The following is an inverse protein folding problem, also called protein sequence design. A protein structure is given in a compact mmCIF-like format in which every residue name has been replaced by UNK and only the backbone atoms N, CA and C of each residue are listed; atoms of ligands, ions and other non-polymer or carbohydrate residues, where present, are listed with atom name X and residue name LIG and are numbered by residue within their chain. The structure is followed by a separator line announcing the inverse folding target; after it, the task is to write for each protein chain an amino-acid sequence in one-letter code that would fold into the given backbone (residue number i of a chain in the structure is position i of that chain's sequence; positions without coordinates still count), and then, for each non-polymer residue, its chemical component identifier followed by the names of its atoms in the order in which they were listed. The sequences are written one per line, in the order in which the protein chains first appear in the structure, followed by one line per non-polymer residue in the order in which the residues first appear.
data_IF_456457458766
#
_entry.id   IF_456457458766
#
_cell.length_a   1.000
_cell.length_b   1.000
_cell.length_c   1.000
_cell.angle_alpha   90.00
_cell.angle_beta   90.00
_cell.angle_gamma   90.00
#
_symmetry.space_group_name_H-M   'P 1'
#
loop_
_entity.id
_entity.type
_entity.pdbx_description
1 polymer ?
#
# COMPACT_ATOMS: atom_id res chain seq x y z
N UNK A 1 5.80 -18.06 41.55
CA UNK A 1 6.43 -18.28 40.40
C UNK A 1 5.78 -18.97 39.74
N UNK A 2 5.47 -18.83 38.87
CA UNK A 2 5.00 -19.60 37.57
C UNK A 2 5.93 -19.59 36.44
N UNK A 3 7.03 -20.51 36.11
CA UNK A 3 8.14 -20.69 35.25
C UNK A 3 7.21 -20.10 33.64
N UNK A 4 7.72 -19.27 32.88
CA UNK A 4 7.63 -18.89 31.84
C UNK A 4 7.92 -20.56 30.90
N UNK A 5 7.55 -21.01 30.49
CA UNK A 5 8.02 -21.94 29.47
C UNK A 5 8.20 -20.89 27.66
N UNK A 6 9.40 -20.70 27.59
CA UNK A 6 9.94 -20.09 26.72
C UNK A 6 9.37 -21.66 25.48
N UNK A 7 8.88 -21.46 23.94
CA UNK A 7 8.31 -22.58 23.25
C UNK A 7 9.98 -22.78 22.48
N UNK A 8 10.23 -24.34 22.39
CA UNK A 8 11.53 -24.99 22.15
C UNK A 8 11.41 -25.23 20.88
N UNK A 9 10.39 -24.85 20.38
CA UNK A 9 9.89 -24.81 18.86
C UNK A 9 10.03 -23.50 17.80
N UNK A 10 10.92 -23.21 17.46
CA UNK A 10 10.95 -21.61 17.29
C UNK A 10 11.32 -22.50 15.44
N UNK A 11 10.25 -22.33 14.38
CA UNK A 11 10.34 -23.18 12.94
C UNK A 11 11.78 -22.49 12.76
N UNK A 12 12.60 -23.86 12.12
CA UNK A 12 13.75 -23.59 11.49
C UNK A 12 13.66 -22.52 10.43
N UNK A 13 13.79 -21.23 9.85
CA UNK A 13 13.20 -20.60 8.81
C UNK A 13 13.35 -21.02 7.48
N UNK A 14 12.54 -21.36 6.65
CA UNK A 14 12.84 -22.68 5.21
C UNK A 14 14.14 -21.68 4.53
N UNK A 15 14.94 -23.04 4.43
CA UNK A 15 16.01 -21.88 3.08
C UNK A 15 15.68 -21.63 2.47
N UNK A 16 16.60 -20.54 1.79
CA UNK A 16 16.48 -19.16 0.99
C UNK A 16 16.60 -20.23 -0.86
N UNK A 17 15.30 -19.76 -1.70
CA UNK A 17 15.56 -20.55 -2.78
C UNK A 17 17.12 -20.16 -3.48
N UNK A 18 17.30 -20.70 -4.74
CA UNK A 18 18.60 -20.59 -5.65
C UNK A 18 18.43 -19.25 -5.89
N UNK A 19 17.42 -18.03 -6.03
CA UNK A 19 17.20 -17.24 -6.77
C UNK A 19 17.49 -15.82 -5.84
N UNK A 20 17.19 -16.08 -4.69
CA UNK A 20 17.24 -15.60 -3.07
C UNK A 20 18.14 -15.65 -2.97
N UNK A 21 19.28 -16.87 -2.85
CA UNK A 21 20.84 -16.60 -2.50
C UNK A 21 21.55 -16.02 -3.73
N UNK A 22 21.56 -15.82 -5.17
CA UNK A 22 22.16 -15.22 -5.80
C UNK A 22 21.55 -13.49 -5.70
N UNK A 23 20.64 -13.05 -5.47
CA UNK A 23 20.21 -12.07 -4.80
C UNK A 23 20.78 -11.47 -3.50
N UNK A 24 20.85 -12.12 -2.47
CA UNK A 24 21.91 -11.87 -1.36
C UNK A 24 23.17 -11.93 -1.62
N UNK A 25 24.08 -12.88 -2.85
CA UNK A 25 24.64 -12.79 -3.19
C UNK A 25 25.73 -11.16 -4.15
N UNK A 26 24.35 -11.10 -5.33
CA UNK A 26 24.84 -10.12 -5.67
C UNK A 26 24.69 -8.84 -4.50
N UNK A 27 24.46 -8.56 -3.81
CA UNK A 27 23.98 -7.42 -2.34
C UNK A 27 25.01 -7.23 -1.80
N UNK A 28 25.39 -8.38 -1.31
CA UNK A 28 26.90 -8.38 -0.62
C UNK A 28 27.84 -8.45 -1.06
N UNK A 29 28.39 -9.12 -2.38
CA UNK A 29 29.28 -8.16 -3.32
C UNK A 29 29.76 -6.91 -3.99
N UNK A 30 28.66 -6.02 -3.71
CA UNK A 30 28.60 -4.23 -3.97
C UNK A 30 29.03 -3.56 -3.06
N UNK A 31 29.43 -2.18 -3.38
CA UNK A 31 30.23 -1.92 -2.33
C UNK A 31 28.32 -0.67 -1.81
N UNK A 32 29.07 0.07 -0.38
CA UNK A 32 27.70 0.43 0.55
C UNK A 32 27.31 1.43 -0.58
N UNK A 33 25.78 1.49 -0.26
CA UNK A 33 24.90 2.53 -0.71
C UNK A 33 25.04 3.59 0.31
N UNK A 34 24.49 4.81 -0.66
CA UNK A 34 24.66 5.90 -0.34
C UNK A 34 22.90 6.16 0.30
N UNK A 35 22.69 6.29 1.71
CA UNK A 35 21.16 6.72 1.54
C UNK A 35 21.38 7.91 2.29
N UNK A 36 20.30 8.65 2.09
CA UNK A 36 20.16 10.19 3.01
C UNK A 36 18.96 9.57 4.03
N UNK A 37 18.45 9.61 5.39
CA UNK A 37 17.96 10.09 6.21
C UNK A 37 17.45 11.13 6.85
N UNK A 38 16.47 11.49 6.52
CA UNK A 38 15.32 12.76 6.80
C UNK A 38 14.39 12.34 8.41
N UNK A 39 14.41 13.25 9.03
CA UNK A 39 13.39 13.33 10.13
C UNK A 39 13.02 14.64 10.83
N UNK A 40 12.14 15.55 11.31
CA UNK A 40 11.97 16.54 11.42
C UNK A 40 13.12 17.13 10.69
N UNK A 41 14.09 18.11 11.07
CA UNK A 41 14.74 18.96 10.34
C UNK A 41 15.97 18.59 9.95
N UNK A 42 16.56 17.68 10.12
CA UNK A 42 17.63 17.29 10.66
C UNK A 42 17.21 15.64 9.30
N UNK A 43 18.98 16.03 9.05
CA UNK A 43 19.12 15.14 7.48
C UNK A 43 20.74 14.30 8.23
N UNK A 44 20.70 12.92 7.98
CA UNK A 44 21.69 12.01 8.10
C UNK A 44 22.09 11.49 6.87
N UNK A 45 23.71 11.51 6.43
CA UNK A 45 23.81 10.73 5.69
C UNK A 45 24.71 9.77 5.75
N UNK A 46 24.49 8.26 5.30
CA UNK A 46 24.83 7.24 5.30
C UNK A 46 24.95 6.06 4.86
N UNK A 47 26.02 5.15 4.88
CA UNK A 47 27.02 4.31 4.03
C UNK A 47 25.92 2.81 4.27
N UNK A 48 25.37 2.52 3.70
CA UNK A 48 24.73 1.10 4.26
C UNK A 48 25.13 -0.21 3.73
N UNK A 49 25.73 -0.86 4.19
CA UNK A 49 25.85 -2.56 3.57
C UNK A 49 24.82 -3.20 3.65
N UNK A 50 24.57 -3.89 2.23
CA UNK A 50 23.24 -4.75 2.05
C UNK A 50 23.58 -6.22 1.54
N UNK A 51 22.54 -7.19 1.73
CA UNK A 51 21.21 -7.04 2.52
C UNK A 51 21.51 -6.74 3.86
N UNK A 52 20.16 -5.76 4.55
CA UNK A 52 20.00 -5.60 6.05
C UNK A 52 19.22 -7.46 6.20
N UNK A 53 20.13 -7.88 7.07
CA UNK A 53 19.44 -9.43 7.12
C UNK A 53 18.13 -9.37 8.54
N UNK A 54 17.54 -9.76 8.74
CA UNK A 54 16.47 -10.48 9.60
C UNK A 54 17.52 -11.72 10.16
N UNK A 55 18.28 -12.59 10.09
CA UNK A 55 18.95 -13.51 10.49
C UNK A 55 19.19 -13.11 12.17
N UNK A 56 19.23 -13.84 12.70
CA UNK A 56 19.55 -13.96 14.87
C UNK A 56 21.33 -13.48 14.52
N UNK A 57 21.93 -12.12 15.03
CA UNK A 57 22.99 -11.71 15.32
C UNK A 57 23.14 -12.33 17.19
N UNK A 58 24.19 -12.70 17.80
CA UNK A 58 24.03 -12.84 19.19
C UNK A 58 23.12 -12.25 19.88
N UNK A 59 22.14 -12.47 20.89
CA UNK A 59 21.32 -11.92 21.36
C UNK A 59 21.76 -10.44 21.94
N UNK A 60 22.86 -10.19 21.91
CA UNK A 60 23.70 -9.32 22.50
C UNK A 60 23.79 -8.11 21.55
N UNK A 61 23.48 -8.53 20.16
CA UNK A 61 23.75 -7.72 19.15
C UNK A 61 22.85 -8.12 18.10
N UNK A 62 21.95 -7.98 18.59
CA UNK A 62 20.75 -7.46 17.68
C UNK A 62 19.87 -8.15 16.41
N UNK A 63 19.43 -7.72 15.67
CA UNK A 63 19.63 -7.96 14.05
C UNK A 63 20.65 -6.65 13.26
N UNK A 64 20.41 -6.84 12.00
CA UNK A 64 20.58 -5.82 11.56
C UNK A 64 20.02 -4.71 10.69
N UNK A 65 18.24 -4.99 10.91
CA UNK A 65 17.36 -4.03 11.19
C UNK A 65 17.08 -3.32 12.30
N UNK A 66 17.45 -3.90 13.46
CA UNK A 66 17.18 -3.38 14.96
C UNK A 66 18.82 -2.40 14.99
N UNK A 67 19.77 -2.76 14.53
CA UNK A 67 20.83 -2.06 14.52
C UNK A 67 20.82 -0.61 13.96
N UNK A 68 20.35 -0.76 12.62
CA UNK A 68 20.00 0.36 12.25
C UNK A 68 18.80 1.32 12.70
N UNK A 69 17.76 1.00 13.44
CA UNK A 69 16.88 1.22 13.98
C UNK A 69 17.61 1.88 15.42
N UNK A 70 18.58 1.27 15.83
CA UNK A 70 18.98 1.76 17.24
C UNK A 70 20.12 2.43 17.04
N UNK A 71 20.92 2.29 15.90
CA UNK A 71 21.52 3.69 15.01
C UNK A 71 20.61 5.18 14.79
N UNK A 72 19.60 4.95 14.03
CA UNK A 72 19.00 5.72 13.71
C UNK A 72 18.39 6.72 14.98
N UNK A 73 17.75 5.96 15.69
CA UNK A 73 17.41 6.65 17.13
C UNK A 73 18.53 7.56 17.84
N UNK A 74 19.59 7.27 17.86
CA UNK A 74 20.67 7.86 18.29
C UNK A 74 20.95 8.84 17.49
N UNK A 75 21.51 8.89 16.12
CA UNK A 75 21.46 10.02 15.02
C UNK A 75 20.21 10.99 15.25
N UNK A 76 19.06 10.57 15.33
CA UNK A 76 18.19 11.43 15.18
C UNK A 76 17.30 12.00 16.72
N UNK A 77 18.22 11.52 17.89
CA UNK A 77 17.69 11.77 19.34
C UNK A 77 16.53 11.48 19.65
N UNK A 78 15.90 10.02 18.48
CA UNK A 78 14.38 9.56 18.89
C UNK A 78 14.43 9.30 20.35
N UNK A 79 13.56 9.71 21.15
CA UNK A 79 13.31 9.02 21.90
C UNK A 79 13.20 7.19 22.44
N UNK A 80 13.57 6.74 23.71
CA UNK A 80 13.38 5.43 23.46
C UNK A 80 12.24 4.53 23.61
N UNK A 81 11.37 5.58 24.15
CA UNK A 81 9.66 4.58 23.82
C UNK A 81 9.21 5.27 22.49
N UNK A 82 10.16 5.07 21.62
CA UNK A 82 9.82 5.72 20.14
C UNK A 82 10.73 4.61 19.38
N UNK A 83 10.04 4.01 18.14
CA UNK A 83 10.48 2.99 17.05
C UNK A 83 10.45 3.82 15.83
N UNK A 84 11.33 3.79 15.02
CA UNK A 84 11.93 4.05 13.75
C UNK A 84 10.91 2.83 12.96
N UNK A 85 9.39 3.35 12.84
CA UNK A 85 8.32 1.58 12.32
C UNK A 85 9.11 1.77 10.82
N UNK A 86 9.53 2.86 9.92
CA UNK A 86 9.27 2.55 8.72
C UNK A 86 10.27 3.78 7.78
N UNK A 87 10.03 3.84 6.40
CA UNK A 87 10.97 4.56 5.78
C UNK A 87 9.72 4.85 4.95
N UNK A 88 9.86 6.27 4.40
CA UNK A 88 9.11 6.81 2.70
C UNK A 88 9.93 7.38 2.20
N UNK A 89 10.26 6.82 1.12
CA UNK A 89 11.11 8.17 0.03
C UNK A 89 10.89 9.22 -0.24
N UNK A 90 11.09 10.33 -0.21
CA UNK A 90 11.06 11.50 0.13
C UNK A 90 10.89 12.57 -1.29
N UNK A 91 11.08 11.54 -2.32
CA UNK A 91 10.31 11.69 -4.17
C UNK A 91 9.43 11.62 -4.11
N UNK A 92 8.50 10.21 -3.55
CA UNK A 92 7.55 9.86 -3.63
C UNK A 92 6.57 9.80 -2.64
N UNK A 93 5.95 11.08 -2.18
CA UNK A 93 5.51 11.67 -1.30
C UNK A 93 4.14 10.51 -0.97
N UNK A 94 3.89 9.85 -1.73
CA UNK A 94 2.31 8.71 -1.91
C UNK A 94 2.81 7.70 -1.38
N UNK A 95 3.85 7.11 -1.69
CA UNK A 95 4.61 5.94 -1.32
C UNK A 95 4.24 5.20 -0.21
N UNK A 96 3.63 4.16 0.32
CA UNK A 96 3.47 3.70 1.67
C UNK A 96 4.52 3.83 2.30
N UNK A 97 4.57 3.76 3.67
CA UNK A 97 5.98 3.94 4.81
C UNK A 97 5.95 2.03 4.91
N UNK A 98 7.40 2.13 4.23
CA UNK A 98 7.97 1.03 3.75
C UNK A 98 8.87 0.01 5.23
N UNK A 99 8.56 -0.94 6.01
CA UNK A 99 9.51 -1.70 6.84
C UNK A 99 11.13 -1.35 6.24
N UNK A 100 12.13 -0.97 7.24
CA UNK A 100 13.13 -1.23 6.64
C UNK A 100 13.86 -2.02 6.49
N UNK A 101 13.31 -3.44 6.32
CA UNK A 101 13.99 -4.42 5.56
C UNK A 101 13.65 -4.40 3.92
N UNK A 102 13.00 -3.91 3.81
CA UNK A 102 12.31 -3.31 2.29
C UNK A 102 13.00 -2.47 1.70
N UNK A 103 14.33 -1.95 2.27
CA UNK A 103 15.37 -1.83 2.06
C UNK A 103 16.31 -2.81 0.83
N UNK A 104 16.20 -4.19 1.19
CA UNK A 104 17.23 -4.82 -0.17
C UNK A 104 16.05 -5.08 -0.68
N UNK A 105 15.14 -4.89 -0.97
CA UNK A 105 14.04 -5.21 -2.03
C UNK A 105 14.19 -4.03 -3.16
N UNK A 106 13.99 -2.85 -2.50
CA UNK A 106 14.06 -1.35 -3.90
C UNK A 106 16.03 -1.67 -3.89
N UNK A 107 16.94 -2.04 -3.38
CA UNK A 107 17.88 -2.04 -4.02
C UNK A 107 18.23 -2.93 -4.74
N UNK A 108 17.48 -3.79 -4.72
CA UNK A 108 17.95 -5.40 -5.61
C UNK A 108 17.01 -5.23 -7.06
N UNK A 109 15.63 -3.89 -6.48
CA UNK A 109 15.54 -3.57 -7.88
C UNK A 109 15.84 -2.79 -8.82
N UNK A 110 16.89 -1.93 -7.99
CA UNK A 110 17.51 -0.64 -8.69
C UNK A 110 18.65 -1.39 -9.44
N UNK A 111 19.39 -1.88 -8.74
CA UNK A 111 20.25 -2.98 -9.45
C UNK A 111 20.07 -4.21 -10.58
N UNK A 112 18.33 -4.32 -10.99
CA UNK A 112 18.21 -4.82 -12.34
C UNK A 112 17.99 -3.83 -12.93
N UNK A 113 17.94 -2.57 -12.94
CA UNK A 113 17.24 -1.68 -14.01
C UNK A 113 18.86 -0.40 -14.19
N UNK A 114 19.57 -1.19 -13.53
CA UNK A 114 20.91 -0.56 -14.29
C UNK A 114 21.82 -0.78 -15.67
N UNK A 115 21.94 -0.18 -16.10
CA UNK A 115 22.40 0.21 -17.93
C UNK A 115 23.72 -1.14 -17.58
N UNK A 116 24.49 -1.10 -16.79
CA UNK A 116 25.67 -1.92 -16.93
C UNK A 116 25.74 -2.21 -14.68
N UNK A 117 26.78 -3.31 -15.17
CA UNK A 117 27.18 -3.75 -13.40
C UNK A 117 27.85 -2.47 -12.67
N UNK A 118 28.69 -1.21 -13.34
CA UNK A 118 29.48 -0.76 -13.32
C UNK A 118 28.99 0.63 -13.03
N UNK A 119 27.86 0.71 -13.07
CA UNK A 119 26.67 2.35 -12.96
C UNK A 119 26.97 2.53 -12.08
N UNK A 120 27.10 4.14 -11.67
CA UNK A 120 26.86 4.45 -10.32
C UNK A 120 25.62 4.26 -9.55
N UNK A 121 25.61 4.25 -8.52
CA UNK A 121 24.59 4.04 -7.57
C UNK A 121 23.53 5.31 -7.26
N UNK A 122 22.63 5.39 -7.17
CA UNK A 122 21.72 6.69 -7.39
C UNK A 122 21.73 6.40 -5.56
N UNK A 123 21.72 7.81 -4.83
CA UNK A 123 21.65 8.07 -3.98
C UNK A 123 19.82 7.89 -3.07
N UNK A 124 19.94 7.42 -2.18
CA UNK A 124 18.17 6.77 -1.84
C UNK A 124 17.88 7.88 -0.61
N UNK A 125 16.95 9.13 -0.84
CA UNK A 125 16.48 9.54 0.21
C UNK A 125 15.17 8.98 0.98
N UNK A 126 15.41 9.32 1.91
CA UNK A 126 13.63 8.28 2.60
C UNK A 126 13.79 9.25 4.15
N UNK A 127 12.64 9.56 4.37
CA UNK A 127 11.66 10.29 5.34
C UNK A 127 11.62 8.61 6.99
N UNK A 128 12.16 9.51 8.03
CA UNK A 128 11.57 8.14 8.79
C UNK A 128 10.04 8.26 9.75
N UNK A 129 9.85 7.57 9.54
CA UNK A 129 8.56 7.28 10.08
C UNK A 129 8.58 7.02 11.62
N UNK A 130 8.46 7.51 12.30
CA UNK A 130 8.64 7.98 14.08
C UNK A 130 7.63 7.45 14.61
N UNK A 131 7.38 6.29 15.38
CA UNK A 131 5.94 5.90 16.13
C UNK A 131 6.35 5.66 17.84
N UNK A 132 5.50 5.95 18.79
CA UNK A 132 5.52 6.38 20.59
C UNK A 132 4.97 4.31 20.47
N UNK A 133 6.03 3.81 20.92
CA UNK A 133 5.84 2.35 21.71
C UNK A 133 5.18 1.88 22.53
N UNK A 134 4.53 3.35 23.63
CA UNK A 134 3.56 3.16 23.91
C UNK A 134 2.05 2.74 23.70
N UNK A 135 1.38 2.44 22.74
CA UNK A 135 0.91 1.87 22.25
C UNK A 135 0.36 0.78 21.65
N UNK A 136 1.76 0.41 21.92
CA UNK A 136 1.61 -1.68 21.68
C UNK A 136 1.68 -2.36 22.76
N UNK A 137 1.34 -2.14 24.34
CA UNK A 137 1.14 -2.46 25.41
C UNK A 137 -0.50 -1.68 25.74
N UNK A 138 -0.73 -0.76 24.99
CA UNK A 138 -2.17 -0.86 25.41
C UNK A 138 -3.41 -1.51 24.36
N UNK A 139 -4.04 -1.88 24.86
CA UNK A 139 -5.28 -3.11 24.19
C UNK A 139 -5.87 -2.50 23.38
N UNK A 140 -6.06 -2.76 21.89
CA UNK A 140 -7.36 -2.15 21.27
C UNK A 140 -8.20 -2.06 21.92
N UNK A 141 -9.52 -1.19 22.11
CA UNK A 141 -10.62 -0.84 22.54
C UNK A 141 -10.88 -1.69 21.45
N UNK A 142 -12.40 -2.27 22.01
CA UNK A 142 -13.50 -3.07 21.27
C UNK A 142 -14.11 -2.49 20.37
N UNK A 143 -14.77 -3.07 19.33
CA UNK A 143 -14.88 -2.21 18.34
C UNK A 143 -16.05 -1.74 18.23
N UNK A 144 -16.81 -1.76 19.69
CA UNK A 144 -18.41 -0.73 20.42
C UNK A 144 -17.46 0.53 20.87
N UNK A 145 -16.24 -0.01 20.89
CA UNK A 145 -16.08 1.75 21.78
C UNK A 145 -15.78 2.80 20.42
N UNK A 146 -16.01 3.89 20.70
CA UNK A 146 -15.64 5.17 19.40
C UNK A 146 -14.11 5.32 19.13
N UNK A 147 -13.52 5.23 20.49
CA UNK A 147 -12.06 5.64 20.10
C UNK A 147 -11.32 4.23 19.15
N UNK A 148 -11.98 3.30 19.38
CA UNK A 148 -11.14 1.59 18.56
C UNK A 148 -11.22 2.22 16.95
N UNK A 149 -9.97 1.65 16.45
CA UNK A 149 -9.68 1.73 14.78
C UNK A 149 -11.11 0.73 14.07
N UNK A 150 -11.56 -0.61 14.83
CA UNK A 150 -12.62 -1.05 14.38
C UNK A 150 -14.02 -0.20 14.45
N UNK A 151 -14.02 0.28 15.43
CA UNK A 151 -15.52 1.22 15.49
C UNK A 151 -15.43 1.63 13.86
N UNK A 152 -16.66 1.50 13.67
CA UNK A 152 -17.45 1.88 12.15
C UNK A 152 -17.42 3.30 12.08
N UNK A 153 -17.24 4.16 11.22
CA UNK A 153 -17.71 5.23 11.03
C UNK A 153 -18.44 4.98 9.51
N UNK A 154 -19.70 5.64 9.99
CA UNK A 154 -21.08 5.90 8.89
C UNK A 154 -19.91 6.66 7.37
N UNK A 155 -20.11 5.72 6.41
CA UNK A 155 -19.80 6.62 5.42
C UNK A 155 -20.61 7.91 4.85
N UNK A 156 -21.66 7.07 5.25
CA UNK A 156 -22.71 8.46 4.65
C UNK A 156 -22.64 9.77 5.58
N UNK A 157 -22.35 9.68 6.77
CA UNK A 157 -21.85 10.94 7.64
C UNK A 157 -20.47 11.17 7.23
N UNK A 158 -19.96 10.54 6.59
CA UNK A 158 -18.65 11.18 6.07
C UNK A 158 -18.42 11.65 4.78
N UNK A 159 -19.19 11.72 3.97
CA UNK A 159 -19.24 12.50 2.72
C UNK A 159 -20.80 13.36 3.03
N UNK A 160 -21.71 13.33 3.92
CA UNK A 160 -22.84 13.64 3.93
C UNK A 160 -23.21 15.42 3.98
N UNK A 161 -24.38 15.91 3.51
CA UNK A 161 -24.95 17.42 3.45
C UNK A 161 -24.74 17.77 5.10
N UNK A 162 -25.51 16.63 6.39
CA UNK A 162 -25.28 17.66 7.33
C UNK A 162 -23.89 17.92 7.67
N UNK A 163 -23.75 18.85 8.55
CA UNK A 163 -22.12 19.90 8.53
C UNK A 163 -22.54 19.31 10.11
N UNK A 164 -22.82 18.62 10.81
CA UNK A 164 -22.23 18.23 12.67
C UNK A 164 -21.94 16.90 12.26
N UNK A 165 -22.95 15.95 11.56
CA UNK A 165 -22.54 14.54 11.52
C UNK A 165 -21.18 14.83 11.00
N UNK A 166 -21.67 15.06 9.38
CA UNK A 166 -19.79 14.94 8.68
C UNK A 166 -19.04 15.19 9.41
N UNK A 167 -18.70 16.88 10.04
CA UNK A 167 -17.98 16.92 10.79
C UNK A 167 -17.00 16.38 11.99
N UNK A 168 -18.51 15.27 12.86
CA UNK A 168 -17.85 14.43 14.03
C UNK A 168 -17.52 13.24 13.19
N UNK A 169 -17.73 12.62 11.70
CA UNK A 169 -17.12 11.35 11.47
C UNK A 169 -16.27 11.87 10.76
N UNK A 170 -15.56 13.10 9.98
CA UNK A 170 -14.51 13.28 9.80
C UNK A 170 -13.22 13.70 10.67
N UNK A 171 -13.62 13.97 11.70
CA UNK A 171 -12.68 14.37 12.99
C UNK A 171 -12.12 12.87 13.29
N UNK A 172 -13.09 11.84 13.17
CA UNK A 172 -13.56 10.74 13.86
C UNK A 172 -12.49 9.53 12.93
N UNK A 173 -12.97 9.83 11.48
CA UNK A 173 -11.84 8.91 10.67
C UNK A 173 -10.18 9.73 10.25
N UNK A 174 -9.75 11.19 10.50
CA UNK A 174 -8.85 11.26 10.74
C UNK A 174 -7.86 11.09 12.04
N UNK A 175 -8.72 11.58 13.08
CA UNK A 175 -7.91 10.40 14.39
C UNK A 175 -7.48 9.45 14.39
N UNK A 176 -8.63 8.11 13.73
CA UNK A 176 -7.91 6.99 13.82
C UNK A 176 -6.79 6.63 12.84
N UNK A 177 -6.79 7.58 11.33
CA UNK A 177 -5.87 6.97 10.51
C UNK A 177 -4.48 7.87 10.96
N UNK A 178 -4.18 8.49 11.68
CA UNK A 178 -3.68 9.43 12.98
C UNK A 178 -2.82 8.42 13.66
N UNK A 179 -3.79 7.85 14.72
CA UNK A 179 -3.34 7.18 15.73
C UNK A 179 -2.92 5.66 15.49
N UNK A 180 -4.01 4.64 14.86
CA UNK A 180 -3.68 3.57 13.97
C UNK A 180 -3.47 3.38 12.73
N UNK A 181 -2.87 4.43 11.63
CA UNK A 181 -3.06 4.01 10.51
C UNK A 181 -4.15 3.28 9.24
N UNK A 182 -4.95 3.38 9.68
CA UNK A 182 -6.32 2.43 9.67
C UNK A 182 -7.37 3.09 10.69
N UNK A 183 -8.96 3.05 9.41
CA UNK A 183 -9.97 3.37 9.94
C UNK A 183 -10.65 1.74 9.42
N UNK A 184 -12.33 1.62 9.83
CA UNK A 184 -13.51 0.92 8.87
C UNK A 184 -14.05 1.76 8.79
N UNK A 185 -14.35 2.10 7.51
CA UNK A 185 -15.97 2.51 7.28
C UNK A 185 -16.93 2.06 7.19
N UNK A 186 -18.11 2.17 7.47
CA UNK A 186 -19.24 1.35 7.60
C UNK A 186 -20.21 1.77 5.73
N UNK A 187 -20.66 1.13 4.98
CA UNK A 187 -20.89 1.33 4.03
C UNK A 187 -22.45 0.30 3.99
N UNK A 188 -23.11 0.93 3.59
CA UNK A 188 -24.34 0.04 3.43
C UNK A 188 -24.95 -1.12 2.51
N UNK A 189 -25.57 -2.17 1.93
CA UNK A 189 -25.32 -2.95 0.53
C UNK A 189 -26.36 -1.69 0.01
N UNK A 190 -27.31 -1.08 0.86
CA UNK A 190 -28.40 0.13 -0.35
C UNK A 190 -27.65 0.83 -1.04
N UNK A 191 -26.43 1.36 0.08
CA UNK A 191 -25.72 2.63 -0.57
C UNK A 191 -24.62 2.23 -1.49
N UNK A 192 -24.05 0.97 -1.35
CA UNK A 192 -23.35 0.67 -2.33
C UNK A 192 -24.02 -0.13 -3.72
N UNK A 193 -25.28 -0.07 -3.54
CA UNK A 193 -25.93 -0.68 -4.55
C UNK A 193 -25.15 -1.77 -5.47
N UNK A 194 -24.59 -2.84 -4.58
CA UNK A 194 -23.79 -3.88 -4.80
C UNK A 194 -24.79 -4.95 -5.25
N UNK A 195 -24.72 -5.94 -6.43
CA UNK A 195 -25.64 -6.70 -6.76
C UNK A 195 -25.48 -7.95 -5.13
N UNK A 196 -26.66 -8.97 -4.89
CA UNK A 196 -26.66 -9.89 -3.95
C UNK A 196 -25.37 -10.76 -4.15
N UNK A 197 -25.43 -11.02 -5.25
CA UNK A 197 -24.38 -12.10 -5.83
C UNK A 197 -23.47 -11.87 -6.13
N UNK A 198 -22.86 -10.51 -6.48
CA UNK A 198 -21.91 -9.86 -7.03
C UNK A 198 -20.70 -10.84 -5.96
N UNK A 199 -20.36 -11.20 -4.78
CA UNK A 199 -19.37 -12.15 -4.62
C UNK A 199 -19.75 -13.40 -5.00
N UNK A 200 -20.42 -14.06 -4.86
CA UNK A 200 -20.63 -15.17 -6.34
C UNK A 200 -20.06 -15.08 -7.09
N UNK A 201 -20.56 -14.04 -7.82
CA UNK A 201 -20.29 -14.28 -9.51
C UNK A 201 -18.66 -13.58 -9.56
N UNK A 202 -17.89 -12.98 -8.60
CA UNK A 202 -16.78 -13.22 -8.57
C UNK A 202 -15.71 -14.06 -8.43
N UNK A 203 -16.60 -14.89 -7.24
CA UNK A 203 -15.88 -16.03 -7.15
C UNK A 203 -16.52 -17.49 -8.45
N UNK A 204 -17.14 -17.31 -8.88
CA UNK A 204 -17.13 -18.62 -9.76
C UNK A 204 -16.82 -17.22 -10.86
N UNK A 205 -16.51 -16.75 -10.99
CA UNK A 205 -15.78 -16.04 -12.35
C UNK A 205 -13.98 -16.44 -12.09
N UNK A 206 -13.54 -16.71 -10.79
CA UNK A 206 -12.34 -17.20 -10.65
C UNK A 206 -11.88 -18.30 -10.66
N UNK A 207 -13.03 -19.02 -10.31
CA UNK A 207 -13.12 -20.44 -10.02
C UNK A 207 -13.49 -21.42 -11.71
N UNK A 208 -13.74 -20.33 -12.64
CA UNK A 208 -13.73 -20.83 -13.98
C UNK A 208 -12.05 -20.14 -14.90
N UNK A 209 -11.33 -19.85 -13.98
CA UNK A 209 -10.31 -19.37 -14.30
C UNK A 209 -9.01 -19.89 -14.76
N UNK A 210 -9.16 -21.55 -14.40
CA UNK A 210 -7.70 -22.52 -14.26
C UNK A 210 -7.72 -23.55 -15.17
N UNK A 211 -7.10 -23.63 -15.58
CA UNK A 211 -5.56 -23.71 -16.16
C UNK A 211 -4.93 -23.03 -17.22
N UNK A 212 -5.57 -22.77 -17.93
CA UNK A 212 -5.15 -22.66 -19.49
C UNK A 212 -5.50 -20.97 -20.26
N UNK A 213 -5.28 -20.30 -19.31
CA UNK A 213 -6.16 -18.64 -19.40
C UNK A 213 -4.94 -18.03 -20.79
N UNK A 214 -5.51 -17.66 -21.42
CA UNK A 214 -5.00 -16.86 -22.81
C UNK A 214 -3.44 -16.18 -22.85
N UNK A 215 -2.75 -15.37 -22.94
CA UNK A 215 -1.30 -14.53 -22.23
C UNK A 215 -2.73 -13.53 -22.26
N UNK A 216 -3.59 -13.08 -22.97
CA UNK A 216 -4.56 -11.61 -22.95
C UNK A 216 -5.22 -11.15 -21.65
N UNK A 217 -4.82 -12.22 -20.98
CA UNK A 217 -5.75 -11.85 -19.24
C UNK A 217 -4.06 -11.28 -18.67
N UNK A 218 -2.92 -11.17 -18.97
CA UNK A 218 -1.84 -10.81 -18.07
C UNK A 218 -1.19 -9.99 -18.69
N UNK A 219 -1.14 -8.67 -18.09
CA UNK A 219 -0.79 -7.05 -18.33
C UNK A 219 0.70 -7.55 -18.14
N UNK A 220 1.14 -7.15 -19.55
CA UNK A 220 2.56 -6.97 -19.34
C UNK A 220 3.04 -5.27 -18.58
N UNK A 221 2.11 -4.96 -18.66
CA UNK A 221 2.69 -3.44 -17.90
C UNK A 221 1.71 -3.12 -17.34
N UNK A 222 1.75 -2.57 -15.67
CA UNK A 222 0.56 -1.78 -15.15
C UNK A 222 -0.01 -2.46 -14.54
N UNK A 223 -0.05 -3.68 -13.49
CA UNK A 223 -1.35 -3.69 -12.43
C UNK A 223 -2.63 -3.32 -12.84
N UNK A 224 -3.20 -4.45 -14.10
CA UNK A 224 -4.65 -4.37 -14.46
C UNK A 224 -5.26 -5.68 -14.78
N UNK A 225 -5.14 -6.79 -14.68
CA UNK A 225 -5.55 -7.96 -15.44
C UNK A 225 -5.80 -9.22 -14.37
N UNK A 226 -5.55 -10.31 -14.80
CA UNK A 226 -5.40 -11.51 -13.68
C UNK A 226 -4.36 -11.71 -13.63
N UNK A 227 -3.83 -11.93 -12.32
CA UNK A 227 -2.53 -12.13 -12.46
C UNK A 227 -2.24 -13.72 -11.04
N UNK A 228 -1.08 -14.75 -11.61
CA UNK A 228 -1.19 -15.85 -10.56
C UNK A 228 0.47 -15.77 -10.03
N UNK A 229 0.54 -15.56 -9.04
CA UNK A 229 1.89 -15.98 -8.33
C UNK A 229 1.67 -17.69 -7.64
N UNK A 230 2.94 -17.88 -7.16
CA UNK A 230 2.81 -18.95 -6.31
C UNK A 230 2.22 -19.20 -4.89
N UNK A 231 1.52 -18.21 -4.27
CA UNK A 231 0.45 -18.01 -3.43
C UNK A 231 -0.45 -17.41 -3.36
N UNK A 232 -0.71 -17.37 -4.68
CA UNK A 232 -2.08 -16.04 -5.00
C UNK A 232 -2.67 -16.31 -6.25
N UNK A 233 -4.02 -16.61 -6.56
CA UNK A 233 -4.61 -15.95 -7.65
C UNK A 233 -5.19 -14.55 -7.27
N UNK A 234 -5.22 -13.87 -7.91
CA UNK A 234 -5.98 -12.21 -8.22
C UNK A 234 -6.21 -11.77 -9.46
N UNK A 235 -7.61 -11.20 -9.52
CA UNK A 235 -8.10 -10.15 -10.46
C UNK A 235 -7.77 -8.54 -9.87
N UNK A 236 -6.66 -7.85 -10.28
CA UNK A 236 -6.81 -6.63 -10.15
C UNK A 236 -7.52 -5.48 -11.62
N UNK A 237 -8.36 -5.05 -11.00
CA UNK A 237 -9.17 -3.79 -11.57
C UNK A 237 -8.42 -2.54 -11.43
N UNK A 238 -8.87 -1.60 -12.23
CA UNK A 238 -8.61 0.10 -11.96
C UNK A 238 -9.75 0.80 -12.36
N UNK A 239 -10.04 1.37 -11.49
CA UNK A 239 -11.39 2.62 -12.00
C UNK A 239 -10.50 2.99 -13.58
N UNK A 240 -11.56 2.47 -15.07
CA UNK A 240 -11.07 3.27 -16.10
C UNK A 240 -11.78 4.71 -16.41
N UNK A 241 -10.37 5.09 -16.56
CA UNK A 241 -9.82 6.65 -16.91
C UNK A 241 -10.37 7.17 -18.02
N UNK A 242 -11.31 8.11 -18.22
CA UNK A 242 -11.37 8.69 -19.60
C UNK A 242 -10.23 9.52 -19.76
N UNK A 243 -9.46 10.02 -19.43
CA UNK A 243 -7.67 10.92 -19.64
C UNK A 243 -7.09 9.83 -20.15
N UNK A 244 -7.34 8.63 -19.91
CA UNK A 244 -6.00 7.73 -20.40
C UNK A 244 -6.77 6.94 -21.34
N UNK A 245 -7.65 7.13 -21.48
CA UNK A 245 -8.37 6.38 -23.03
C UNK A 245 -8.76 4.81 -22.80
N UNK A 246 -9.19 4.62 -21.67
CA UNK A 246 -9.29 2.86 -21.09
C UNK A 246 -10.64 2.72 -21.26
N UNK A 247 -11.45 2.09 -22.44
CA UNK A 247 -12.26 1.48 -22.46
C UNK A 247 -13.03 0.62 -21.79
N UNK A 248 -14.13 0.94 -21.10
CA UNK A 248 -14.86 0.01 -20.92
C UNK A 248 -16.30 -0.80 -21.30
N UNK A 249 -16.71 -2.00 -21.05
CA UNK A 249 -15.89 -3.26 -20.42
C UNK A 249 -14.61 -3.56 -21.10
N UNK A 250 -13.65 -3.70 -20.17
CA UNK A 250 -12.49 -4.31 -21.05
C UNK A 250 -12.42 -5.39 -22.21
N UNK A 251 -11.77 -5.52 -23.15
CA UNK A 251 -11.89 -6.84 -24.44
C UNK A 251 -12.05 -8.11 -23.63
N UNK A 252 -11.58 -8.55 -22.57
CA UNK A 252 -11.79 -9.58 -21.92
C UNK A 252 -13.29 -10.13 -21.24
N UNK A 253 -13.76 -9.25 -20.51
CA UNK A 253 -15.11 -9.18 -20.88
C UNK A 253 -16.16 -9.27 -21.74
N UNK A 254 -15.77 -8.95 -23.10
CA UNK A 254 -16.57 -9.29 -23.96
C UNK A 254 -16.26 -10.57 -24.59
N UNK A 255 -14.79 -10.76 -24.78
CA UNK A 255 -14.38 -12.01 -25.75
C UNK A 255 -14.94 -13.11 -24.63
N UNK A 256 -15.53 -13.22 -23.21
CA UNK A 256 -16.21 -14.23 -22.43
C UNK A 256 -17.68 -14.10 -22.05
N UNK A 257 -18.28 -12.96 -22.71
CA UNK A 257 -19.70 -13.08 -22.50
C UNK A 257 -20.11 -12.59 -21.40
N UNK A 258 -19.18 -11.23 -20.46
CA UNK A 258 -19.47 -11.08 -18.87
C UNK A 258 -19.64 -9.50 -18.80
N UNK A 259 -19.98 -8.93 -19.74
CA UNK A 259 -20.38 -7.46 -19.84
C UNK A 259 -21.20 -6.86 -18.75
N UNK A 260 -22.37 -7.98 -18.20
CA UNK A 260 -23.01 -7.44 -17.09
C UNK A 260 -22.05 -7.50 -15.82
N UNK A 261 -21.21 -8.72 -15.56
CA UNK A 261 -20.35 -8.66 -14.67
C UNK A 261 -19.14 -7.47 -14.37
N UNK A 262 -18.77 -7.06 -15.44
CA UNK A 262 -18.47 -6.10 -15.38
C UNK A 262 -18.61 -4.54 -15.19
N UNK A 263 -19.90 -4.28 -16.29
CA UNK A 263 -21.15 -3.32 -15.01
C UNK A 263 -20.98 -3.16 -13.86
N UNK A 264 -21.24 -4.76 -13.31
CA UNK A 264 -21.33 -4.78 -11.63
C UNK A 264 -20.33 -4.25 -11.09
N UNK A 265 -18.90 -4.73 -11.34
CA UNK A 265 -17.23 -4.17 -10.75
C UNK A 265 -17.61 -2.90 -10.81
N UNK A 266 -17.71 -1.81 -12.20
CA UNK A 266 -17.61 -0.65 -12.56
C UNK A 266 -18.79 -0.15 -11.49
N UNK A 267 -19.75 -0.54 -10.89
CA UNK A 267 -20.68 0.11 -9.78
C UNK A 267 -19.86 0.20 -8.48
N UNK A 268 -19.07 -1.33 -8.38
CA UNK A 268 -18.71 -0.72 -7.16
C UNK A 268 -17.46 -0.31 -6.66
N UNK A 269 -16.25 -0.28 -7.96
CA UNK A 269 -15.59 0.86 -8.15
C UNK A 269 -15.79 2.39 -8.15
N UNK A 270 -17.04 2.75 -8.69
CA UNK A 270 -17.69 4.02 -8.03
C UNK A 270 -17.90 4.13 -6.90
N UNK A 271 -18.29 3.20 -5.95
CA UNK A 271 -18.91 3.35 -4.65
C UNK A 271 -17.54 3.35 -3.91
N UNK A 272 -16.59 2.95 -4.20
CA UNK A 272 -15.06 2.70 -3.42
C UNK A 272 -14.32 4.20 -3.46
N UNK A 273 -14.42 4.49 -5.32
CA UNK A 273 -13.96 5.70 -5.37
C UNK A 273 -14.66 6.78 -4.17
N UNK A 274 -15.89 7.06 -4.18
CA UNK A 274 -16.44 7.78 -3.93
C UNK A 274 -16.43 8.07 -2.77
N UNK A 275 -16.44 6.96 -1.64
CA UNK A 275 -16.20 6.64 -0.27
C UNK A 275 -14.70 7.10 -0.30
N UNK A 276 -13.70 6.80 -0.89
CA UNK A 276 -12.24 7.18 -0.83
C UNK A 276 -11.82 9.00 -0.64
N UNK A 277 -13.00 8.91 -2.22
CA UNK A 277 -12.84 10.75 -2.06
C UNK A 277 -13.51 11.82 -0.56
N UNK A 278 -14.73 10.78 -0.35
CA UNK A 278 -14.69 11.13 1.02
C UNK A 278 -14.05 10.92 2.65
N UNK A 279 -13.07 10.13 2.34
CA UNK A 279 -11.94 10.32 2.98
C UNK A 279 -10.69 11.27 2.77
N UNK A 280 -10.89 11.12 1.66
CA UNK A 280 -9.75 12.22 0.96
C UNK A 280 -10.17 13.69 1.35
N UNK A 281 -11.19 13.92 1.40
CA UNK A 281 -12.37 15.22 1.92
C UNK A 281 -12.03 15.20 3.38
N UNK A 282 -12.78 14.48 4.29
CA UNK A 282 -11.85 14.51 5.64
C UNK A 282 -10.56 14.67 6.32
N UNK A 283 -9.56 14.58 5.23
CA UNK A 283 -8.02 14.51 5.66
C UNK A 283 -7.76 16.43 5.12
N UNK A 284 -8.61 16.74 3.95
CA UNK A 284 -8.26 17.99 3.85
C UNK A 284 -9.01 19.12 4.71
N UNK A 285 -10.45 18.58 5.19
CA UNK A 285 -10.80 19.43 5.87
C UNK A 285 -10.57 19.45 7.29
N UNK A 286 -9.93 18.06 8.01
CA UNK A 286 -9.56 18.39 9.01
C UNK A 286 -7.81 18.95 9.57
N UNK A 287 -7.31 18.56 8.59
CA UNK A 287 -5.65 18.97 8.31
C UNK A 287 -5.67 20.55 8.02
N UNK A 288 -6.78 21.28 7.32
CA UNK A 288 -6.77 22.16 6.73
C UNK A 288 -5.72 22.02 5.15
N UNK A 289 -5.51 21.13 4.86
CA UNK A 289 -4.79 21.18 3.31
C UNK A 289 -5.56 21.52 2.17
N UNK A 290 -5.05 21.93 1.13
CA UNK A 290 -5.70 22.98 0.02
C UNK A 290 -6.38 21.31 -0.93
N UNK A 291 -7.47 21.40 -0.56
CA UNK A 291 -8.68 20.67 -1.45
C UNK A 291 -8.51 20.82 -3.09
N UNK A 292 -8.08 22.00 -3.48
CA UNK A 292 -8.06 22.19 -4.57
C UNK A 292 -6.87 21.20 -5.31
N UNK A 293 -5.76 21.53 -4.75
CA UNK A 293 -4.79 20.69 -5.01
C UNK A 293 -4.69 19.11 -4.76
N UNK A 294 -5.49 19.00 -4.06
CA UNK A 294 -5.74 17.61 -3.78
C UNK A 294 -6.73 16.82 -5.12
N UNK A 295 -7.36 17.51 -4.89
CA UNK A 295 -8.84 16.24 -6.00
C UNK A 295 -8.60 16.93 -7.33
N UNK A 296 -7.75 18.19 -7.96
CA UNK A 296 -7.55 18.79 -9.03
C UNK A 296 -6.36 18.28 -9.78
N UNK A 297 -5.46 18.10 -9.12
CA UNK A 297 -4.24 17.68 -9.33
C UNK A 297 -3.57 16.44 -9.15
N UNK A 298 -3.57 15.61 -8.04
CA UNK A 298 -3.26 14.53 -7.22
C UNK A 298 -4.72 13.64 -7.90
N UNK A 299 -5.72 13.41 -7.47
CA UNK A 299 -6.40 12.99 -7.99
C UNK A 299 -6.75 12.69 -9.29
N UNK A 300 -7.22 10.93 -9.62
CA UNK A 300 -8.14 10.98 -10.79
C UNK A 300 -9.20 11.62 -11.06
N UNK A 301 -9.47 11.73 -12.27
CA UNK A 301 -11.05 12.34 -13.10
C UNK A 301 -11.78 11.51 -12.78
N UNK A 302 -12.97 11.83 -12.60
CA UNK A 302 -14.27 11.19 -12.44
C UNK A 302 -15.06 10.42 -13.67
N UNK A 303 -14.29 11.57 -14.60
CA UNK A 303 -15.24 11.52 -16.08
C UNK A 303 -15.65 10.13 -16.14
N UNK A 304 -16.73 9.56 -16.73
CA UNK A 304 -17.29 8.30 -17.22
C UNK A 304 -16.25 7.79 -18.26
N UNK A 305 -15.99 6.62 -18.54
CA UNK A 305 -14.95 6.00 -19.34
C UNK A 305 -15.32 5.98 -20.62
N UNK A 306 -15.01 5.84 -21.79
CA UNK A 306 -15.13 5.30 -22.78
C UNK A 306 -15.73 3.79 -23.31
N UNK A 307 -17.02 4.03 -24.03
CA UNK A 307 -17.84 3.17 -24.10
C UNK A 307 -17.12 2.36 -25.79
N UNK A 308 -16.14 2.86 -26.31
CA UNK A 308 -15.81 2.99 -27.66
C UNK A 308 -14.59 3.42 -27.85
N UNK A 309 -13.67 3.03 -28.84
CA UNK A 309 -13.00 3.51 -29.31
C UNK A 309 -12.76 5.09 -29.88
N UNK A 310 -14.03 5.16 -30.41
CA UNK A 310 -14.70 6.64 -30.86
C UNK A 310 -14.77 7.25 -30.06
N UNK A 311 -15.19 6.90 -28.75
CA UNK A 311 -15.17 8.02 -27.51
C UNK A 311 -13.87 8.73 -26.84
N UNK A 312 -12.86 8.26 -27.48
CA UNK A 312 -11.06 8.25 -26.77
C UNK A 312 -10.95 9.27 -27.65
N UNK A 313 -11.15 10.35 -26.45
CA UNK A 313 -10.89 11.87 -26.85
C UNK A 313 -9.23 12.11 -26.98
N UNK A 314 -8.74 11.56 -25.66
CA UNK A 314 -6.96 11.73 -25.49
C UNK A 314 -6.77 10.12 -25.41
N UNK A 315 -5.19 9.98 -25.55
CA UNK A 315 -4.53 9.59 -25.30
C UNK A 315 -3.35 9.68 -24.96
N UNK A 316 -3.00 8.97 -23.93
CA UNK A 316 -1.67 9.50 -23.25
C UNK A 316 -0.34 8.39 -23.79
N UNK A 317 0.31 9.47 -24.75
CA UNK A 317 1.27 8.16 -25.61
C UNK A 317 2.29 7.43 -24.32
N UNK A 318 1.93 8.29 -23.25
CA UNK A 318 3.54 7.60 -22.21
C UNK A 318 2.36 6.18 -21.63
N UNK A 319 1.39 5.63 -21.95
CA UNK A 319 0.93 3.92 -21.38
C UNK A 319 1.51 2.82 -22.57
#
# INVERSE_FOLDING_TARGET
MTESRVPDDAEVPAPLTSEEKKAVVSLSSREHFRIRFFHGEKIVDSLLKLPLTMEPVPLAEGTQCLHLELWLKDQFGIASDHSVFAVVPVLEAYSPAMPLILLNTIVFRLLQELPSPDAPLPILDYALVVRPLSNLNTPIPPATDETSPFFAIDGTALGGTDPLARQHAQVQFVSKMKTFGFARIQVTREQAQIPLDAWEQVRTWLAAQNPTLPPLLASKGRYVGFSCDPNREYLQLRHPLRSAGTIWPRPYFHETNQAEFATNLLKLLNVLDTVGRDCMEAVCAVLNIDRSFVFNELLDDVSAPPTSAADVTATDPSC
#
